data_IF_441142669829
#
_entry.id   IF_441142669829
#
_cell.length_a   1.000
_cell.length_b   1.000
_cell.length_c   1.000
_cell.angle_alpha   90.00
_cell.angle_beta   90.00
_cell.angle_gamma   90.00
#
_symmetry.space_group_name_H-M   'P 1'
#
loop_
_entity.id
_entity.type
_entity.pdbx_description
1 polymer ?
#
# COMPACT_ATOMS: atom_id res chain seq x y z
N UNK A 1 -1.08 -16.93 -24.46
CA UNK A 1 -2.54 -16.66 -24.12
C UNK A 1 -2.00 -15.91 -22.99
N UNK A 2 -1.35 -13.98 -22.44
CA UNK A 2 -0.62 -13.90 -21.53
C UNK A 2 -1.47 -12.33 -21.62
N UNK A 3 -2.75 -12.91 -20.85
CA UNK A 3 -3.51 -11.95 -20.67
C UNK A 3 -4.09 -11.58 -19.17
N UNK A 4 -3.90 -10.61 -18.93
CA UNK A 4 -4.59 -10.70 -17.60
C UNK A 4 -6.04 -11.03 -17.34
N UNK A 5 -6.53 -11.55 -17.01
CA UNK A 5 -8.28 -12.14 -16.73
C UNK A 5 -8.79 -10.88 -16.36
N UNK A 6 -8.33 -10.13 -15.77
CA UNK A 6 -9.05 -8.54 -15.54
C UNK A 6 -9.24 -7.91 -16.78
N UNK A 7 -8.22 -7.69 -17.40
CA UNK A 7 -8.24 -6.76 -18.72
C UNK A 7 -8.74 -7.47 -20.07
N UNK A 8 -9.28 -8.76 -20.04
CA UNK A 8 -10.06 -9.14 -21.33
C UNK A 8 -11.73 -9.00 -20.59
N UNK A 9 -11.74 -8.72 -19.46
CA UNK A 9 -13.09 -8.50 -19.50
C UNK A 9 -14.06 -7.59 -20.23
N UNK A 10 -14.86 -7.20 -20.03
CA UNK A 10 -15.87 -5.88 -20.98
C UNK A 10 -15.80 -5.11 -19.91
N UNK A 11 -16.09 -3.89 -20.66
CA UNK A 11 -16.25 -2.47 -19.02
C UNK A 11 -16.94 -2.56 -18.25
N UNK A 12 -18.33 -3.11 -19.03
CA UNK A 12 -19.35 -2.95 -18.03
C UNK A 12 -19.24 -4.07 -16.59
N UNK A 13 -18.37 -5.20 -17.33
CA UNK A 13 -17.90 -5.97 -16.31
C UNK A 13 -16.86 -5.59 -15.22
N UNK A 14 -16.27 -5.03 -15.64
CA UNK A 14 -15.03 -4.34 -15.27
C UNK A 14 -15.14 -3.04 -14.02
N UNK A 15 -16.78 -2.57 -14.54
CA UNK A 15 -17.17 -1.29 -13.49
C UNK A 15 -18.05 -2.05 -12.45
N UNK A 16 -18.69 -3.63 -12.58
CA UNK A 16 -18.86 -4.16 -11.38
C UNK A 16 -18.28 -4.67 -10.53
N UNK A 17 -17.03 -5.10 -11.10
CA UNK A 17 -15.59 -5.59 -10.30
C UNK A 17 -15.34 -4.37 -9.43
N UNK A 18 -15.21 -2.82 -9.82
CA UNK A 18 -14.69 -1.22 -9.19
C UNK A 18 -15.67 -1.49 -8.13
N UNK A 19 -17.25 -1.74 -8.26
CA UNK A 19 -18.18 -1.91 -7.09
C UNK A 19 -17.91 -2.54 -6.06
N UNK A 20 -17.64 -3.71 -6.79
CA UNK A 20 -17.33 -4.59 -5.37
C UNK A 20 -16.02 -4.03 -4.55
N UNK A 21 -14.72 -3.64 -5.42
CA UNK A 21 -13.86 -3.29 -4.77
C UNK A 21 -13.98 -2.25 -3.67
N UNK A 22 -15.52 -1.42 -4.10
CA UNK A 22 -15.50 -0.01 -3.32
C UNK A 22 -15.81 -0.10 -2.33
N UNK A 23 -16.77 -1.80 -2.30
CA UNK A 23 -17.56 -2.00 -1.30
C UNK A 23 -16.95 -3.21 0.20
N UNK A 24 -15.81 -3.43 -0.58
CA UNK A 24 -14.51 -4.44 0.10
C UNK A 24 -13.95 -3.44 1.04
N UNK A 25 -13.37 -2.18 0.20
CA UNK A 25 -12.30 -1.16 0.89
C UNK A 25 -13.54 -0.71 2.11
N UNK A 26 -14.71 -0.88 1.89
CA UNK A 26 -15.82 0.11 2.52
C UNK A 26 -15.75 -0.95 4.03
N UNK A 27 -15.77 -1.94 3.46
CA UNK A 27 -15.63 -3.27 4.56
C UNK A 27 -14.23 -3.03 5.49
N UNK A 28 -13.32 -3.08 5.03
CA UNK A 28 -11.52 -3.17 5.38
C UNK A 28 -11.68 -1.70 6.61
N UNK A 29 -12.01 -0.64 5.79
CA UNK A 29 -12.48 0.99 6.95
C UNK A 29 -12.64 0.77 7.72
N UNK A 30 -13.89 -0.10 8.31
CA UNK A 30 -14.32 -0.40 9.55
C UNK A 30 -13.94 -1.28 10.57
N UNK A 31 -12.57 -1.31 10.40
CA UNK A 31 -12.15 -2.28 11.18
C UNK A 31 -10.72 -1.38 11.44
N UNK A 32 -11.35 -1.10 12.85
CA UNK A 32 -9.81 0.14 13.26
C UNK A 32 -9.24 -0.42 14.41
N UNK A 33 -7.73 0.00 14.47
CA UNK A 33 -6.76 -0.15 15.53
C UNK A 33 -5.71 0.75 15.39
N UNK A 34 -5.24 0.44 16.86
CA UNK A 34 -4.21 1.91 17.39
C UNK A 34 -2.87 2.29 17.29
N UNK A 35 -2.15 1.09 15.99
CA UNK A 35 -1.22 1.31 15.49
C UNK A 35 -1.07 0.59 13.87
N UNK A 36 -0.22 1.04 13.51
CA UNK A 36 0.28 0.10 12.14
C UNK A 36 1.50 -1.13 12.34
N UNK A 37 0.34 -2.24 11.75
CA UNK A 37 1.20 -3.48 12.31
C UNK A 37 0.33 -4.70 12.05
N UNK A 38 1.14 -5.94 11.97
CA UNK A 38 0.27 -7.14 11.43
C UNK A 38 -0.81 -7.69 12.70
N UNK A 39 -1.51 -8.64 12.01
CA UNK A 39 -2.42 -9.16 12.94
C UNK A 39 -1.80 -10.39 13.28
N UNK A 40 -1.39 -11.32 14.59
CA UNK A 40 -1.05 -12.41 15.35
C UNK A 40 -1.82 -12.93 15.83
N UNK A 41 -1.66 -14.59 15.74
CA UNK A 41 -2.56 -15.10 16.91
C UNK A 41 -1.93 -14.75 18.47
N UNK A 42 -2.50 -14.42 19.21
CA UNK A 42 -1.85 -14.71 20.66
C UNK A 42 -2.11 -16.04 21.11
N UNK A 43 -1.56 -16.64 21.54
CA UNK A 43 -1.65 -17.98 22.49
C UNK A 43 -0.87 -17.90 23.49
N UNK A 44 -1.90 -18.56 24.37
CA UNK A 44 -1.94 -18.30 26.41
C UNK A 44 -0.66 -19.40 26.70
N UNK A 45 -0.35 -19.10 27.54
CA UNK A 45 1.22 -19.60 28.46
C UNK A 45 1.37 -21.29 28.53
N UNK A 46 -0.13 -21.79 28.20
CA UNK A 46 -0.01 -23.35 28.46
C UNK A 46 -0.25 -23.79 26.96
N UNK A 47 -1.40 -23.19 26.08
CA UNK A 47 -1.31 -23.92 25.06
C UNK A 47 -0.87 -23.59 23.45
N UNK A 48 0.75 -23.70 23.42
CA UNK A 48 1.19 -23.09 21.98
C UNK A 48 -0.09 -23.54 20.49
N UNK A 49 -0.87 -24.60 20.53
CA UNK A 49 -1.51 -24.98 19.67
C UNK A 49 -2.76 -24.31 19.41
N UNK A 50 -3.49 -23.37 20.30
CA UNK A 50 -4.93 -22.71 19.88
C UNK A 50 -4.69 -21.43 20.59
N UNK A 51 -4.99 -20.81 19.76
CA UNK A 51 -4.89 -18.78 19.64
C UNK A 51 -6.01 -19.14 20.52
N UNK A 52 -5.75 -17.67 21.53
CA UNK A 52 -6.94 -17.67 22.21
C UNK A 52 -7.41 -15.94 22.33
N UNK A 53 -6.50 -15.48 21.28
CA UNK A 53 -7.26 -14.08 20.53
C UNK A 53 -5.97 -13.74 19.57
N UNK A 54 -6.49 -12.46 19.11
CA UNK A 54 -5.71 -11.53 17.86
C UNK A 54 -4.78 -10.52 19.03
N UNK A 55 -3.43 -9.93 18.39
CA UNK A 55 -2.74 -9.19 18.91
C UNK A 55 -2.17 -8.17 17.57
N UNK A 56 -1.94 -6.69 17.72
CA UNK A 56 -0.97 -6.35 16.69
C UNK A 56 0.06 -6.80 17.08
N UNK A 57 1.46 -7.08 16.15
CA UNK A 57 2.60 -7.38 16.15
C UNK A 57 3.56 -6.47 15.14
N UNK A 58 4.64 -6.52 14.59
CA UNK A 58 5.29 -5.89 13.87
C UNK A 58 4.70 -6.64 12.47
N UNK A 59 4.75 -6.00 11.74
CA UNK A 59 4.73 -5.57 10.14
C UNK A 59 5.39 -7.21 9.95
N UNK A 60 4.30 -8.06 9.08
CA UNK A 60 4.69 -9.47 8.21
C UNK A 60 5.71 -8.92 7.36
N UNK A 61 6.16 -7.43 6.47
CA UNK A 61 6.56 -7.36 5.38
C UNK A 61 7.85 -8.13 5.39
N UNK A 62 7.29 -9.00 3.74
CA UNK A 62 8.60 -9.82 2.92
C UNK A 62 9.35 -9.22 2.12
N UNK A 63 10.09 -7.87 3.02
CA UNK A 63 11.66 -7.67 1.93
C UNK A 63 12.53 -8.66 2.12
N UNK A 64 13.12 -8.55 1.04
CA UNK A 64 13.82 -9.76 0.07
C UNK A 64 15.13 -9.56 1.41
N UNK A 65 15.01 -11.12 1.88
CA UNK A 65 16.24 -11.28 2.81
C UNK A 65 16.06 -10.57 4.01
N UNK A 66 14.65 -10.59 4.79
CA UNK A 66 14.38 -10.01 6.02
C UNK A 66 15.38 -10.79 7.22
N UNK A 67 15.35 -12.35 7.10
CA UNK A 67 16.01 -12.69 7.87
C UNK A 67 17.68 -12.36 8.21
N UNK A 68 18.25 -12.00 6.93
CA UNK A 68 19.65 -11.33 6.71
C UNK A 68 19.76 -10.37 7.31
N UNK A 69 18.87 -9.00 6.89
CA UNK A 69 18.79 -7.51 7.15
C UNK A 69 18.63 -7.75 8.67
N UNK A 70 17.43 -8.89 9.20
CA UNK A 70 17.69 -8.64 11.05
C UNK A 70 19.19 -8.57 11.88
N UNK A 71 19.63 -10.01 11.02
CA UNK A 71 20.73 -10.79 11.73
C UNK A 71 22.06 -9.62 11.32
N UNK A 72 21.71 -8.20 10.88
CA UNK A 72 23.22 -7.24 10.25
C UNK A 72 22.51 -5.84 11.12
N UNK A 73 21.61 -5.48 11.18
CA UNK A 73 21.46 -4.49 11.52
C UNK A 73 19.82 -4.32 12.64
N UNK A 74 19.74 -3.19 13.20
CA UNK A 74 18.26 -3.03 13.35
C UNK A 74 17.30 -3.02 12.83
N UNK A 75 16.10 -3.87 12.46
CA UNK A 75 15.00 -4.10 11.81
C UNK A 75 13.95 -3.93 12.75
N UNK A 76 13.55 -2.75 12.14
CA UNK A 76 12.68 -1.67 13.00
C UNK A 76 11.10 -2.08 12.10
N UNK A 77 10.48 -2.94 12.70
CA UNK A 77 9.08 -3.72 12.03
C UNK A 77 7.68 -3.07 12.97
N UNK A 78 7.91 -2.42 13.94
CA UNK A 78 6.83 -1.31 14.73
C UNK A 78 6.13 -2.99 15.76
N UNK A 79 4.87 -2.77 16.12
CA UNK A 79 3.88 -1.73 15.48
C UNK A 79 4.07 -0.31 15.68
N UNK A 80 3.78 0.94 15.17
CA UNK A 80 3.82 2.00 15.44
C UNK A 80 2.68 2.83 15.05
N UNK A 81 2.89 4.14 16.13
CA UNK A 81 1.33 4.83 16.40
C UNK A 81 1.14 6.41 15.92
N UNK A 82 2.48 6.29 14.81
CA UNK A 82 2.57 7.25 13.86
C UNK A 82 2.80 6.86 12.00
N UNK A 83 2.10 7.48 11.45
CA UNK A 83 2.92 6.95 9.79
C UNK A 83 4.08 7.32 9.27
N UNK A 84 4.74 8.40 10.46
CA UNK A 84 6.26 9.05 10.05
C UNK A 84 6.82 8.08 10.54
N UNK A 85 6.64 7.28 11.83
CA UNK A 85 7.29 6.49 12.31
C UNK A 85 7.28 5.11 11.14
N UNK A 86 6.38 4.51 10.93
CA UNK A 86 6.28 3.71 10.07
C UNK A 86 7.08 3.75 8.93
N UNK A 87 7.01 5.07 7.76
CA UNK A 87 7.77 5.55 6.71
C UNK A 87 9.17 5.68 7.16
N UNK A 88 9.57 6.03 8.33
CA UNK A 88 11.37 6.62 8.49
C UNK A 88 11.71 4.68 8.58
N UNK A 89 10.76 4.11 9.08
CA UNK A 89 11.58 2.32 9.43
C UNK A 89 11.64 2.14 8.22
N UNK A 90 10.29 2.01 7.10
CA UNK A 90 10.64 1.59 6.01
C UNK A 90 11.49 1.89 5.19
N UNK A 91 12.19 3.26 4.72
CA UNK A 91 13.43 3.92 4.57
C UNK A 91 14.47 3.78 4.33
N UNK A 92 14.45 3.75 5.85
CA UNK A 92 15.93 3.39 7.25
C UNK A 92 15.93 1.69 7.17
N UNK A 93 15.60 1.18 6.78
CA UNK A 93 15.62 -0.26 6.48
C UNK A 93 16.37 -0.52 5.22
N UNK A 94 16.14 -0.15 4.09
CA UNK A 94 16.72 0.23 2.46
C UNK A 94 17.85 1.09 2.90
N UNK A 95 18.07 1.68 3.20
CA UNK A 95 19.20 2.59 3.47
C UNK A 95 20.32 1.82 4.10
N UNK A 96 20.05 0.89 5.15
CA UNK A 96 20.86 -0.07 6.40
C UNK A 96 20.93 -1.13 5.42
N UNK A 97 20.26 -1.76 4.27
CA UNK A 97 20.58 -2.65 3.50
C UNK A 97 21.23 -2.68 2.48
N UNK A 98 21.34 -1.02 1.73
CA UNK A 98 22.12 -0.50 0.45
C UNK A 98 23.98 -0.47 1.61
N UNK A 99 23.73 -0.09 2.61
CA UNK A 99 25.28 0.08 3.18
C UNK A 99 25.46 -0.76 4.23
N UNK A 100 25.19 -1.76 4.63
CA UNK A 100 25.24 -2.54 5.73
C UNK A 100 25.95 -3.83 4.68
N UNK A 101 24.91 -4.14 3.86
CA UNK A 101 24.76 -5.68 2.71
C UNK A 101 25.02 -5.36 1.17
N UNK A 102 26.12 -4.80 1.04
CA UNK A 102 25.94 -4.13 -0.57
C UNK A 102 25.91 -5.17 -1.58
N UNK A 103 26.94 -6.65 -0.95
CA UNK A 103 26.63 -7.44 -1.67
C UNK A 103 25.19 -8.04 -2.46
N UNK A 104 24.97 -8.47 -1.33
CA UNK A 104 23.10 -8.89 -0.92
C UNK A 104 22.46 -8.29 -1.50
N UNK A 105 22.46 -7.17 -1.81
CA UNK A 105 21.79 -6.11 -2.42
C UNK A 105 21.52 -6.05 -3.44
N UNK A 106 23.36 -6.12 -4.42
CA UNK A 106 22.89 -6.28 -5.57
C UNK A 106 22.23 -7.65 -6.30
N UNK A 107 23.20 -8.66 -5.20
CA UNK A 107 22.44 -10.23 -5.68
C UNK A 107 20.97 -10.18 -6.05
N UNK A 108 20.54 -9.66 -5.29
CA UNK A 108 18.78 -9.67 -4.98
C UNK A 108 18.24 -9.14 -5.61
N UNK A 109 18.80 -7.76 -6.06
CA UNK A 109 17.90 -7.06 -7.41
C UNK A 109 17.00 -7.27 -8.38
N UNK A 110 15.99 -7.17 -8.15
CA UNK A 110 15.25 -7.78 -9.40
C UNK A 110 15.40 -7.20 -10.75
N UNK A 111 16.33 -5.65 -10.84
CA UNK A 111 16.66 -5.03 -12.13
C UNK A 111 17.68 -5.17 -12.38
N UNK A 112 18.40 -5.99 -13.14
CA UNK A 112 19.54 -6.90 -13.05
C UNK A 112 20.22 -5.23 -14.14
N UNK A 113 19.80 -4.23 -14.96
CA UNK A 113 20.38 -3.66 -15.05
C UNK A 113 20.90 -2.39 -14.59
N UNK A 114 22.41 -1.86 -14.66
CA UNK A 114 22.72 -0.65 -14.33
C UNK A 114 22.73 -0.56 -12.79
N UNK A 115 22.95 -2.30 -11.86
CA UNK A 115 22.79 -2.10 -10.25
C UNK A 115 23.90 -1.34 -9.87
N UNK A 116 25.15 -1.13 -10.34
CA UNK A 116 26.43 -0.51 -9.66
C UNK A 116 25.69 0.66 -9.69
N UNK A 117 25.19 2.05 -10.54
CA UNK A 117 24.65 3.00 -11.06
C UNK A 117 23.49 3.26 -10.06
N UNK A 118 22.45 2.22 -9.91
CA UNK A 118 21.26 2.42 -9.16
C UNK A 118 21.66 2.43 -7.65
N UNK A 119 22.49 1.27 -7.30
CA UNK A 119 23.09 1.35 -6.01
C UNK A 119 23.64 2.26 -5.30
N UNK A 120 24.65 3.42 -6.31
CA UNK A 120 25.22 4.76 -5.82
C UNK A 120 23.93 5.86 -5.78
N UNK A 121 23.16 5.46 -6.74
CA UNK A 121 21.80 7.26 -6.61
C UNK A 121 20.65 6.79 -5.55
N UNK A 122 20.57 5.02 -4.51
CA UNK A 122 19.88 4.61 -3.83
C UNK A 122 20.72 5.24 -2.20
N UNK A 123 22.09 5.34 -2.55
CA UNK A 123 22.40 5.88 -1.37
C UNK A 123 22.55 7.28 -1.28
N UNK A 124 21.78 8.18 -2.29
CA UNK A 124 22.27 9.75 -2.54
C UNK A 124 20.97 10.21 -2.34
N UNK A 125 19.99 8.83 -2.70
CA UNK A 125 18.46 9.36 -2.57
C UNK A 125 17.49 9.26 -1.55
N UNK A 126 18.44 7.87 -1.03
CA UNK A 126 17.08 7.41 0.15
C UNK A 126 17.13 7.98 1.53
N UNK A 127 18.85 9.04 1.91
CA UNK A 127 18.88 9.65 2.79
C UNK A 127 17.87 10.88 2.68
N UNK A 128 18.29 11.09 1.73
CA UNK A 128 17.73 12.66 1.01
C UNK A 128 15.64 12.69 1.47
N UNK A 129 15.26 11.72 0.69
CA UNK A 129 13.85 11.30 0.84
C UNK A 129 13.26 10.72 2.14
N UNK A 130 14.29 10.34 2.94
CA UNK A 130 13.84 9.89 4.44
C UNK A 130 13.35 11.19 5.08
N UNK A 131 14.58 12.13 5.03
CA UNK A 131 13.85 13.87 5.21
C UNK A 131 12.91 14.24 4.47
N UNK A 132 12.37 14.00 3.87
CA UNK A 132 11.00 14.65 3.26
C UNK A 132 9.76 14.31 4.19
N UNK A 133 10.17 12.98 4.87
CA UNK A 133 8.82 12.58 6.12
C UNK A 133 8.09 13.61 6.60
N UNK A 134 9.17 14.48 7.07
CA UNK A 134 8.39 15.54 7.79
C UNK A 134 7.41 16.46 7.05
N UNK A 135 7.33 16.58 5.27
CA UNK A 135 6.64 16.82 4.53
C UNK A 135 5.15 17.01 4.46
N UNK A 136 4.65 15.52 5.11
CA UNK A 136 3.41 14.81 5.22
C UNK A 136 2.56 15.50 6.30
N UNK A 137 2.96 16.61 6.87
CA UNK A 137 1.82 17.26 7.71
C UNK A 137 1.19 16.37 8.46
N UNK A 138 1.60 15.76 9.75
CA UNK A 138 0.41 15.11 10.09
C UNK A 138 0.15 16.26 11.19
N UNK A 139 -1.09 16.08 11.00
CA UNK A 139 -1.59 17.64 11.82
C UNK A 139 -2.49 16.34 13.17
N UNK A 140 -2.12 16.68 14.44
CA UNK A 140 -2.64 15.96 15.65
C UNK A 140 -4.17 15.20 15.30
N UNK A 141 -5.18 16.54 15.34
CA UNK A 141 -6.22 16.25 15.11
C UNK A 141 -6.89 16.02 13.62
N UNK A 142 -6.00 14.99 12.82
CA UNK A 142 -6.35 14.02 11.38
C UNK A 142 -6.33 13.04 11.64
N UNK A 143 -7.49 12.31 12.21
CA UNK A 143 -8.22 11.20 12.53
C UNK A 143 -7.50 10.28 11.34
N UNK A 144 -7.45 10.83 10.15
CA UNK A 144 -7.23 9.88 9.10
C UNK A 144 -5.49 9.82 8.61
N UNK A 145 -5.02 10.56 9.46
CA UNK A 145 -3.37 9.68 9.08
C UNK A 145 -2.78 9.92 10.73
N UNK A 146 -3.31 9.98 11.79
CA UNK A 146 -2.71 9.98 13.20
C UNK A 146 -3.53 8.74 14.14
N UNK A 147 -4.86 8.19 13.53
CA UNK A 147 -5.70 6.88 13.36
C UNK A 147 -7.16 6.77 13.86
N UNK A 148 -7.81 6.41 13.97
CA UNK A 148 -7.63 4.85 13.88
C UNK A 148 -7.04 4.09 12.59
N UNK A 149 -6.22 3.45 13.05
CA UNK A 149 -5.52 3.17 11.50
C UNK A 149 -6.87 1.70 10.91
N UNK A 150 -6.96 1.52 9.80
CA UNK A 150 -7.29 0.38 9.10
C UNK A 150 -6.89 -0.83 8.79
N UNK A 151 -7.53 -1.84 8.84
CA UNK A 151 -7.24 -3.34 7.80
C UNK A 151 -6.56 -2.44 6.19
N UNK A 152 -5.71 -3.13 6.02
CA UNK A 152 -4.91 -2.47 4.66
C UNK A 152 -4.38 -4.04 4.07
N UNK A 153 -4.52 -4.14 2.69
CA UNK A 153 -3.96 -5.23 1.70
C UNK A 153 -2.69 -4.19 0.56
N UNK A 154 -1.62 -4.81 1.26
CA UNK A 154 -0.58 -3.58 0.42
C UNK A 154 -0.60 -3.69 -1.08
N UNK A 155 -1.24 -4.88 -1.64
CA UNK A 155 -1.16 -5.05 -2.92
C UNK A 155 -2.64 -5.57 -3.22
N UNK A 156 -3.55 -5.05 -3.33
CA UNK A 156 -4.70 -4.78 -3.58
C UNK A 156 -4.90 -4.61 -5.05
N UNK A 157 -4.82 -5.60 -5.77
CA UNK A 157 -4.81 -5.18 -7.23
C UNK A 157 -5.83 -6.21 -7.92
N UNK A 158 -6.05 -6.44 -9.26
CA UNK A 158 -6.50 -7.00 -9.83
C UNK A 158 -5.52 -8.70 -10.14
N UNK A 159 -4.57 -8.49 -9.61
CA UNK A 159 -3.63 -10.04 -9.36
C UNK A 159 -3.81 -10.60 -8.49
N UNK A 160 -4.26 -9.88 -7.34
CA UNK A 160 -4.87 -10.60 -6.40
C UNK A 160 -6.37 -10.42 -5.96
N UNK A 161 -6.93 -10.47 -6.59
CA UNK A 161 -8.39 -10.40 -6.78
C UNK A 161 -9.28 -11.94 -8.00
N UNK A 162 -10.12 -12.44 -7.64
CA UNK A 162 -10.38 -13.52 -8.48
C UNK A 162 -11.83 -12.82 -9.04
N UNK A 163 -11.62 -12.75 -10.50
CA UNK A 163 -12.87 -12.37 -10.73
C UNK A 163 -13.72 -13.39 -11.30
N UNK A 164 -15.52 -13.60 -11.84
CA UNK A 164 -16.39 -14.02 -12.20
C UNK A 164 -16.10 -14.02 -13.64
N UNK A 165 -15.91 -14.45 -14.61
CA UNK A 165 -15.70 -14.23 -15.88
C UNK A 165 -16.73 -14.24 -16.79
N UNK A 166 -18.00 -15.29 -16.51
CA UNK A 166 -19.05 -15.39 -17.33
C UNK A 166 -20.12 -15.11 -17.01
N UNK A 167 -21.31 -15.21 -17.45
CA UNK A 167 -22.70 -15.77 -16.99
C UNK A 167 -23.45 -14.50 -15.59
N UNK A 168 -24.67 -14.44 -15.21
CA UNK A 168 -24.64 -13.46 -14.60
C UNK A 168 -23.99 -12.90 -13.46
N UNK A 169 -23.00 -13.21 -13.03
CA UNK A 169 -22.54 -12.86 -12.39
C UNK A 169 -20.93 -12.71 -12.82
N UNK A 170 -21.02 -11.92 -14.06
CA UNK A 170 -19.44 -11.76 -14.87
C UNK A 170 -18.96 -10.14 -14.16
N UNK A 171 -17.77 -10.01 -13.88
CA UNK A 171 -16.93 -9.17 -12.89
C UNK A 171 -17.30 -8.99 -11.68
N UNK A 172 -17.99 -10.00 -11.20
CA UNK A 172 -18.21 -9.65 -9.70
C UNK A 172 -16.62 -10.62 -8.97
N UNK A 173 -16.23 -9.66 -8.30
CA UNK A 173 -15.09 -10.15 -7.42
C UNK A 173 -15.61 -11.55 -6.18
N UNK A 174 -15.03 -12.59 -6.50
CA UNK A 174 -15.27 -13.66 -5.55
C UNK A 174 -14.45 -14.28 -4.56
N UNK A 175 -13.12 -13.46 -4.53
CA UNK A 175 -12.23 -13.73 -3.25
C UNK A 175 -10.94 -12.72 -3.90
N UNK A 176 -10.33 -12.18 -2.48
CA UNK A 176 -8.83 -11.42 -2.41
C UNK A 176 -7.94 -12.78 -2.14
N UNK A 177 -7.01 -12.83 -2.38
CA UNK A 177 -5.80 -13.63 -1.95
C UNK A 177 -4.99 -12.81 -1.53
N UNK A 178 -3.33 -13.75 -1.30
CA UNK A 178 -2.14 -13.39 -0.98
C UNK A 178 -2.77 -12.17 -0.24
N UNK A 179 -2.82 -12.47 1.82
CA UNK A 179 -3.02 -11.67 2.30
C UNK A 179 -1.76 -11.58 3.77
N UNK A 180 -0.63 -12.37 3.05
CA UNK A 180 0.52 -12.36 3.66
C UNK A 180 1.36 -10.96 4.20
N UNK A 181 0.87 -10.09 3.24
CA UNK A 181 1.50 -8.43 3.21
C UNK A 181 0.46 -7.60 3.91
N UNK A 182 -0.29 -8.34 4.60
CA UNK A 182 -1.87 -7.51 5.23
C UNK A 182 -1.13 -6.62 6.56
N UNK A 183 -1.56 -5.59 6.77
CA UNK A 183 -1.38 -4.41 7.82
C UNK A 183 -2.36 -3.43 7.73
N UNK A 184 -1.99 -3.09 9.09
CA UNK A 184 -3.03 -1.86 9.07
C UNK A 184 -2.41 -0.44 9.25
N UNK A 185 -2.75 0.31 8.14
CA UNK A 185 -2.83 1.20 7.54
C UNK A 185 -3.18 3.04 7.98
N UNK A 186 -3.09 3.57 7.40
CA UNK A 186 -3.98 4.47 7.47
C UNK A 186 -5.00 4.66 6.51
N UNK A 187 -6.14 5.51 6.76
CA UNK A 187 -7.41 5.44 5.78
C UNK A 187 -7.15 5.66 4.64
N UNK A 188 -6.30 6.75 4.32
CA UNK A 188 -6.02 7.16 3.25
C UNK A 188 -5.25 6.44 2.47
N UNK A 189 -4.50 5.47 2.96
CA UNK A 189 -3.69 4.36 1.90
C UNK A 189 -4.72 3.39 1.67
N UNK A 190 -5.61 3.23 2.37
CA UNK A 190 -6.81 2.08 1.79
C UNK A 190 -7.75 2.53 0.84
N UNK A 191 -8.32 4.06 1.25
CA UNK A 191 -9.25 4.30 0.33
C UNK A 191 -9.48 5.35 -1.20
N UNK A 192 -7.97 6.38 -0.84
CA UNK A 192 -7.83 7.07 -2.06
C UNK A 192 -7.85 5.72 -3.49
N UNK A 193 -7.92 6.48 -5.06
CA UNK A 193 -7.75 5.65 -6.38
C UNK A 193 -6.57 4.79 -5.90
N UNK A 194 -6.77 3.47 -6.31
CA UNK A 194 -5.35 2.78 -7.02
C UNK A 194 -5.12 3.07 -7.77
N UNK A 195 -3.82 2.74 -8.08
CA UNK A 195 -2.82 3.06 -9.15
C UNK A 195 -3.53 2.35 -10.60
N UNK A 196 -3.94 0.56 -10.43
CA UNK A 196 -4.45 0.13 -11.59
C UNK A 196 -5.93 0.91 -12.22
N UNK A 197 -6.63 2.18 -11.49
CA UNK A 197 -7.72 2.60 -12.42
C UNK A 197 -6.84 3.42 -13.60
N UNK A 198 -5.74 4.31 -13.12
CA UNK A 198 -5.24 4.50 -14.52
C UNK A 198 -4.02 4.15 -14.91
N UNK A 199 -3.64 2.90 -14.55
CA UNK A 199 -2.76 1.86 -15.40
C UNK A 199 -2.96 0.09 -15.58
N UNK A 200 -2.78 -0.42 -16.58
CA UNK A 200 -2.88 -1.47 -16.88
C UNK A 200 -1.69 -2.10 -16.50
N UNK A 201 -0.59 -1.74 -16.28
CA UNK A 201 1.06 -2.22 -15.84
C UNK A 201 1.65 -1.01 -15.27
N UNK A 202 3.14 -2.05 -15.23
CA UNK A 202 4.19 -0.46 -14.62
C UNK A 202 4.67 0.32 -16.13
N UNK A 203 4.43 -0.32 -17.39
CA UNK A 203 4.32 0.10 -18.07
C UNK A 203 3.15 0.95 -19.36
N UNK A 204 2.26 0.55 -19.00
CA UNK A 204 1.05 0.64 -19.36
C UNK A 204 0.09 1.61 -19.24
N UNK A 205 -0.04 2.75 -19.81
CA UNK A 205 -1.58 3.81 -19.21
C UNK A 205 -2.82 3.06 -19.34
N UNK A 206 -3.82 3.25 -18.88
CA UNK A 206 -5.08 3.15 -19.10
C UNK A 206 -6.01 4.23 -19.65
N UNK A 207 -6.70 3.80 -20.86
CA UNK A 207 -7.27 4.93 -21.83
C UNK A 207 -7.59 5.77 -20.33
N UNK A 208 -7.39 7.37 -20.78
CA UNK A 208 -7.97 8.29 -19.31
C UNK A 208 -9.83 8.10 -19.30
N UNK A 209 -10.53 7.71 -20.67
CA UNK A 209 -11.73 7.75 -20.13
C UNK A 209 -12.03 6.22 -19.26
N UNK A 210 -11.36 5.30 -19.66
CA UNK A 210 -11.55 4.14 -18.76
C UNK A 210 -11.47 4.60 -17.04
N UNK A 211 -10.30 4.75 -16.83
CA UNK A 211 -9.84 5.35 -15.86
C UNK A 211 -10.84 6.23 -14.85
N UNK A 212 -11.32 7.28 -15.96
CA UNK A 212 -11.94 7.72 -15.67
C UNK A 212 -13.59 7.01 -14.93
N UNK A 213 -14.16 6.00 -15.74
CA UNK A 213 -15.08 5.63 -15.66
C UNK A 213 -15.28 4.63 -14.22
N UNK A 214 -13.76 4.03 -13.89
CA UNK A 214 -13.51 3.53 -12.61
C UNK A 214 -14.07 4.41 -11.39
N UNK A 215 -13.01 5.44 -11.38
CA UNK A 215 -13.57 6.06 -10.73
C UNK A 215 -14.70 6.98 -10.33
N UNK A 216 -15.80 7.25 -11.08
CA UNK A 216 -17.19 7.51 -11.13
C UNK A 216 -17.62 6.32 -10.72
N UNK A 217 -17.75 4.92 -11.05
CA UNK A 217 -17.99 3.60 -9.97
C UNK A 217 -18.10 3.62 -8.41
N UNK A 218 -16.35 4.05 -8.71
CA UNK A 218 -16.07 3.70 -7.28
C UNK A 218 -16.68 4.70 -6.00
N UNK A 219 -16.80 6.09 -6.70
CA UNK A 219 -17.28 7.31 -5.39
C UNK A 219 -18.87 6.83 -5.38
N UNK A 220 -19.56 6.44 -6.85
CA UNK A 220 -21.01 6.05 -6.76
C UNK A 220 -20.98 4.89 -5.51
N UNK A 221 -20.46 3.76 -5.61
CA UNK A 221 -20.53 3.41 -5.07
C UNK A 221 -20.26 3.24 -3.17
N UNK A 222 -19.48 4.00 -2.87
CA UNK A 222 -19.07 4.55 -1.95
C UNK A 222 -20.24 5.27 -0.99
N UNK A 223 -20.68 6.32 -2.04
CA UNK A 223 -22.09 7.35 -1.98
C UNK A 223 -23.05 6.28 -1.43
N UNK A 224 -23.35 5.05 -2.10
CA UNK A 224 -23.90 4.11 -1.42
C UNK A 224 -24.07 3.39 -0.26
N UNK A 225 -23.05 2.65 0.02
CA UNK A 225 -22.80 2.16 1.14
C UNK A 225 -22.18 2.48 2.32
N UNK A 226 -22.17 4.03 1.72
CA UNK A 226 -22.23 5.12 3.05
C UNK A 226 -23.30 5.54 3.50
N UNK A 227 -24.54 5.88 2.43
CA UNK A 227 -25.92 6.60 2.97
C UNK A 227 -26.41 6.52 4.62
N UNK A 228 -26.29 5.03 5.25
CA UNK A 228 -26.61 4.91 6.31
C UNK A 228 -25.68 5.51 7.42
N UNK A 229 -24.09 5.70 7.01
CA UNK A 229 -23.22 5.75 7.61
C UNK A 229 -23.00 7.22 8.63
N UNK A 230 -23.14 7.52 9.75
CA UNK A 230 -23.36 8.29 10.38
C UNK A 230 -21.71 9.29 10.38
N UNK A 231 -20.34 8.96 9.72
CA UNK A 231 -19.32 9.79 8.87
C UNK A 231 -19.43 9.57 7.54
N UNK A 232 -19.26 10.09 6.82
CA UNK A 232 -18.89 10.31 5.16
C UNK A 232 -17.34 10.42 5.15
N UNK A 233 -16.80 10.18 6.44
CA UNK A 233 -14.97 10.13 6.15
C UNK A 233 -14.37 9.44 5.19
N UNK A 234 -14.81 8.53 4.80
CA UNK A 234 -13.99 7.94 3.63
C UNK A 234 -14.16 8.30 1.83
N UNK A 235 -15.50 8.80 1.80
CA UNK A 235 -15.41 10.16 1.00
C UNK A 235 -14.99 11.08 0.82
N UNK A 236 -14.80 12.10 1.89
CA UNK A 236 -13.92 13.75 2.09
C UNK A 236 -12.53 12.92 1.81
N UNK A 237 -12.02 11.62 2.14
CA UNK A 237 -10.76 11.38 2.09
C UNK A 237 -10.06 10.99 0.94
N UNK A 238 -10.83 10.69 0.28
CA UNK A 238 -10.92 9.64 -1.63
C UNK A 238 -11.35 11.09 -2.04
N UNK A 239 -11.66 12.32 -2.11
CA UNK A 239 -12.00 13.37 -2.19
C UNK A 239 -11.06 15.18 -2.33
N UNK A 240 -10.06 14.69 -1.11
CA UNK A 240 -9.00 15.51 -0.79
C UNK A 240 -7.70 14.90 -1.53
N UNK A 241 -7.00 15.91 -2.02
CA UNK A 241 -5.80 15.86 -2.95
C UNK A 241 -4.89 15.76 -2.15
N UNK A 242 -4.85 16.16 -0.56
CA UNK A 242 -3.97 15.90 -0.50
C UNK A 242 -3.57 14.37 0.37
N UNK A 243 -4.43 13.81 0.53
CA UNK A 243 -4.74 12.43 0.81
C UNK A 243 -3.95 11.51 -0.18
N UNK A 244 -4.59 11.87 -1.22
CA UNK A 244 -4.12 11.34 -2.52
C UNK A 244 -2.42 11.45 -2.87
N UNK A 245 -2.18 12.65 -2.74
CA UNK A 245 -0.17 12.90 -2.25
C UNK A 245 -0.01 11.86 -1.65
N UNK A 246 -0.30 12.23 -0.33
CA UNK A 246 0.29 11.15 0.69
C UNK A 246 0.55 9.86 0.88
N UNK A 247 -0.81 9.33 0.01
CA UNK A 247 -0.82 8.10 -0.63
C UNK A 247 0.28 7.33 -1.61
N UNK A 248 0.34 8.22 -2.69
CA UNK A 248 1.51 8.25 -3.64
C UNK A 248 3.03 8.57 -2.93
N UNK A 249 2.92 9.38 -1.54
CA UNK A 249 4.43 9.46 -1.00
C UNK A 249 4.80 7.97 -0.78
N UNK A 250 3.59 7.45 0.25
CA UNK A 250 3.77 6.48 0.75
C UNK A 250 3.84 5.12 0.19
N UNK A 251 3.65 5.09 -1.46
CA UNK A 251 3.78 3.82 -2.46
C UNK A 251 5.25 4.27 -2.89
N UNK A 252 5.94 5.54 -2.45
CA UNK A 252 7.04 5.43 -3.05
C UNK A 252 8.18 4.88 -1.91
N UNK A 253 7.82 5.30 -0.37
CA UNK A 253 8.79 4.91 0.24
C UNK A 253 9.13 4.05 1.03
N UNK A 254 7.48 2.95 0.26
CA UNK A 254 7.90 1.12 0.83
C UNK A 254 8.45 0.11 -0.38
N UNK A 255 9.09 1.12 -1.66
CA UNK A 255 9.85 0.75 -3.04
C UNK A 255 10.90 0.13 -2.47
N UNK A 256 11.64 -0.84 -2.58
CA UNK A 256 12.62 -1.16 -2.61
C UNK A 256 13.66 -0.18 -2.91
N UNK A 257 15.18 -0.11 -2.87
CA UNK A 257 16.35 0.44 -2.94
C UNK A 257 16.26 0.44 -4.10
N UNK A 258 16.31 -0.49 -5.10
CA UNK A 258 16.47 -0.51 -6.51
C UNK A 258 15.86 0.50 -7.27
N UNK A 259 14.38 0.61 -6.62
CA UNK A 259 13.59 1.84 -7.50
C UNK A 259 14.07 3.44 -7.11
N UNK A 260 14.96 3.71 -6.37
CA UNK A 260 15.38 5.33 -6.08
C UNK A 260 15.13 5.81 -7.06
N UNK A 261 15.12 5.90 -8.21
CA UNK A 261 15.01 6.96 -9.02
C UNK A 261 13.79 7.29 -9.22
N UNK A 262 12.47 6.77 -8.97
CA UNK A 262 11.03 7.18 -8.68
C UNK A 262 11.34 7.90 -7.22
N UNK A 263 11.79 7.65 -6.32
CA UNK A 263 12.08 8.87 -5.16
C UNK A 263 13.13 9.82 -5.93
N UNK A 264 13.81 9.72 -6.38
CA UNK A 264 14.27 10.69 -7.11
C UNK A 264 13.58 12.50 -8.15
N UNK A 265 12.59 11.15 -8.88
CA UNK A 265 11.60 11.93 -10.32
C UNK A 265 10.68 12.91 -8.79
N UNK A 266 9.84 12.14 -8.03
CA UNK A 266 9.04 12.32 -7.40
C UNK A 266 9.78 14.14 -6.64
N UNK A 267 10.86 13.96 -5.71
CA UNK A 267 11.21 14.92 -5.44
C UNK A 267 11.78 16.49 -5.81
N UNK A 268 11.80 16.11 -7.32
CA UNK A 268 12.16 16.78 -8.44
C UNK A 268 10.92 17.11 -8.58
N UNK A 269 9.66 16.85 -8.78
CA UNK A 269 8.39 17.21 -9.34
C UNK A 269 7.50 17.51 -7.69
N UNK A 270 8.17 17.86 -6.59
CA UNK A 270 7.66 18.37 -5.68
C UNK A 270 9.23 18.93 -4.65
N UNK A 271 9.50 19.69 -5.08
CA UNK A 271 9.98 21.19 -4.22
C UNK A 271 9.79 21.24 -2.95
N UNK A 272 10.72 20.68 -1.79
CA UNK A 272 10.42 21.76 -0.91
C UNK A 272 9.91 23.17 -0.97
N UNK A 273 8.46 23.16 -0.19
CA UNK A 273 8.15 24.42 0.04
C UNK A 273 9.37 25.41 0.90
N UNK A 274 10.12 26.33 0.64
CA UNK A 274 11.00 27.63 1.07
C UNK A 274 10.39 27.96 2.34
#
# INVERSE_FOLDING_TARGET
>A
MNGLPWEDLPLEAKLIGVRDFASIVSQLSQLHFRAIGSIYFKFGDQFKQNPVGFVLGPVSWCKPESAARAAAFHHDRGPWKAVAQWLSASVEDEIQFVEKLPTLALETSTRKNGLERRCRLAQKILPKFRDRIPDLREDPFDQCATGPFVLGHMDLNPWNMIFCPKGPNAGRIVSIIDWEMSLTVPLWSLVCYPLWFDRISSSEARKPAEGQYFKDAYIRQLLQVQQHAKEAIVLRVVQNAQYEARRRFLEIAILPWDAAEVMERWMEQNPRRR
#
